data_IF_389244191735
#
_entry.id   IF_389244191735
#
_cell.length_a   1.000
_cell.length_b   1.000
_cell.length_c   1.000
_cell.angle_alpha   90.00
_cell.angle_beta   90.00
_cell.angle_gamma   90.00
#
_symmetry.space_group_name_H-M   'P 1'
#
loop_
_entity.id
_entity.type
_entity.pdbx_description
1 polymer ?
#
# COMPACT_ATOMS: atom_id res chain seq x y z
N UNK A 1 -28.78 -9.32 22.80
CA UNK A 1 -27.15 -8.99 22.54
C UNK A 1 -27.44 -8.93 21.24
N UNK A 2 -27.56 -8.01 20.64
CA UNK A 2 -27.51 -7.50 19.11
C UNK A 2 -26.08 -8.10 18.27
N UNK A 3 -26.16 -8.82 17.67
CA UNK A 3 -24.69 -9.04 17.13
C UNK A 3 -24.52 -8.19 15.75
N UNK A 4 -23.59 -7.15 16.14
CA UNK A 4 -23.50 -6.22 15.27
C UNK A 4 -22.86 -6.59 14.03
N UNK A 5 -23.24 -6.22 12.71
CA UNK A 5 -22.48 -7.11 11.21
C UNK A 5 -21.15 -6.85 11.48
N UNK A 6 -20.55 -7.56 11.77
CA UNK A 6 -18.74 -6.87 12.09
C UNK A 6 -18.10 -6.24 10.52
N UNK A 7 -18.07 -4.88 10.52
CA UNK A 7 -17.54 -4.38 9.67
C UNK A 7 -16.50 -4.73 8.93
N UNK A 8 -16.55 -4.12 7.87
CA UNK A 8 -15.24 -4.63 6.99
C UNK A 8 -14.11 -3.62 7.36
N UNK A 9 -12.91 -3.77 7.39
CA UNK A 9 -11.51 -3.03 7.67
C UNK A 9 -10.86 -2.93 6.41
N UNK A 10 -10.43 -2.24 5.82
CA UNK A 10 -9.41 -1.83 4.92
C UNK A 10 -7.94 -1.89 5.38
N UNK A 11 -7.31 -2.83 5.25
CA UNK A 11 -5.45 -2.42 5.65
C UNK A 11 -5.09 -2.19 4.40
N UNK A 12 -4.40 -1.01 4.50
CA UNK A 12 -3.26 -0.41 3.78
C UNK A 12 -1.52 -1.18 3.67
N UNK A 13 -1.24 -1.41 3.44
CA UNK A 13 0.25 -1.70 3.95
C UNK A 13 1.16 -0.94 2.57
N UNK A 14 1.94 -0.22 2.88
CA UNK A 14 2.77 0.62 1.80
C UNK A 14 4.20 0.46 2.30
N UNK A 15 4.82 -0.15 1.06
CA UNK A 15 6.33 -0.35 1.12
C UNK A 15 6.96 0.76 1.12
N UNK A 16 7.83 1.00 1.84
CA UNK A 16 8.74 2.16 1.68
C UNK A 16 10.06 1.57 0.64
N UNK A 17 10.83 2.50 0.09
CA UNK A 17 11.69 2.44 -0.69
C UNK A 17 11.50 1.70 -2.23
N UNK A 18 12.46 0.94 -3.34
CA UNK A 18 12.65 0.55 -4.34
C UNK A 18 11.87 -0.95 -4.41
N UNK A 19 10.74 -1.19 -4.90
CA UNK A 19 10.34 -2.07 -5.21
C UNK A 19 10.43 -3.16 -6.85
N UNK A 20 11.35 -4.27 -6.94
CA UNK A 20 11.30 -4.68 -8.30
C UNK A 20 10.10 -5.35 -8.54
N UNK A 21 8.65 -4.32 -9.54
CA UNK A 21 8.06 -5.14 -9.16
C UNK A 21 7.57 -6.66 -10.74
N UNK A 22 8.76 -6.65 -11.11
CA UNK A 22 9.14 -7.83 -12.25
C UNK A 22 9.85 -8.81 -11.53
N UNK A 23 10.57 -8.56 -10.57
CA UNK A 23 10.88 -9.43 -10.09
C UNK A 23 10.05 -9.49 -8.39
N UNK A 24 8.97 -9.56 -8.44
CA UNK A 24 7.64 -9.68 -7.39
C UNK A 24 6.73 -10.28 -8.03
N UNK A 25 5.98 -10.01 -9.54
CA UNK A 25 5.62 -10.95 -10.68
C UNK A 25 6.59 -10.96 -11.70
N UNK A 26 6.71 -12.15 -11.90
CA UNK A 26 7.64 -12.42 -12.73
C UNK A 26 6.88 -12.67 -14.24
N UNK A 27 7.22 -11.83 -15.30
CA UNK A 27 7.07 -12.75 -16.18
C UNK A 27 7.75 -13.67 -17.10
N UNK A 28 7.74 -14.65 -16.83
CA UNK A 28 8.56 -15.59 -16.89
C UNK A 28 8.57 -16.11 -18.02
N UNK A 29 7.57 -16.13 -19.07
CA UNK A 29 7.52 -16.51 -20.31
C UNK A 29 7.93 -14.97 -21.40
N UNK A 30 8.07 -14.37 -21.25
CA UNK A 30 8.76 -13.24 -22.16
C UNK A 30 10.20 -13.35 -21.66
N UNK A 31 10.75 -13.70 -23.40
CA UNK A 31 12.18 -13.62 -23.01
C UNK A 31 13.02 -12.05 -23.16
N UNK A 32 12.13 -10.77 -23.39
CA UNK A 32 12.45 -9.54 -23.08
C UNK A 32 12.86 -9.17 -21.16
N UNK A 33 12.23 -9.90 -20.38
CA UNK A 33 12.49 -9.98 -19.42
C UNK A 33 13.61 -10.33 -18.70
N UNK A 34 14.06 -11.51 -19.48
CA UNK A 34 15.30 -12.07 -19.24
C UNK A 34 16.71 -11.42 -19.67
N UNK A 35 16.13 -10.78 -21.25
CA UNK A 35 16.94 -10.46 -22.43
C UNK A 35 17.42 -8.83 -21.26
N UNK A 36 16.74 -8.33 -20.84
CA UNK A 36 16.87 -7.08 -20.16
C UNK A 36 17.49 -7.08 -18.90
N UNK A 37 17.54 -8.38 -18.29
CA UNK A 37 17.71 -8.36 -17.05
C UNK A 37 18.46 -10.03 -16.55
N UNK A 38 19.67 -9.73 -17.74
CA UNK A 38 20.48 -10.90 -17.38
C UNK A 38 21.71 -11.15 -16.41
N UNK A 39 21.60 -10.69 -15.50
CA UNK A 39 22.10 -10.71 -13.81
C UNK A 39 20.86 -10.82 -12.84
N UNK A 40 19.88 -10.05 -13.16
CA UNK A 40 19.45 -10.05 -11.90
C UNK A 40 17.68 -10.54 -11.99
N UNK A 41 17.37 -11.63 -13.07
CA UNK A 41 16.63 -12.24 -13.55
C UNK A 41 16.02 -13.43 -12.38
N UNK A 42 14.77 -13.69 -12.49
CA UNK A 42 14.21 -15.32 -11.72
C UNK A 42 14.70 -15.85 -12.69
N UNK A 43 15.50 -17.01 -12.45
CA UNK A 43 15.14 -18.36 -13.68
C UNK A 43 13.66 -18.95 -13.43
N UNK A 44 13.35 -19.34 -14.86
CA UNK A 44 11.71 -20.02 -14.56
C UNK A 44 11.65 -21.05 -13.74
N UNK A 45 12.69 -21.97 -13.36
CA UNK A 45 12.18 -22.78 -12.95
C UNK A 45 12.24 -22.70 -11.79
N UNK A 46 12.36 -21.23 -11.18
CA UNK A 46 12.22 -20.91 -9.57
C UNK A 46 11.22 -20.30 -9.34
N UNK A 47 10.53 -19.67 -10.68
CA UNK A 47 8.75 -18.88 -10.54
C UNK A 47 7.69 -19.93 -9.68
N UNK A 48 7.23 -19.49 -9.48
CA UNK A 48 5.73 -19.69 -8.55
C UNK A 48 5.04 -19.24 -10.10
N UNK A 49 4.58 -20.69 -10.92
CA UNK A 49 3.70 -20.08 -11.48
C UNK A 49 2.04 -19.81 -11.33
N UNK A 50 1.60 -18.83 -11.41
CA UNK A 50 0.00 -18.14 -11.65
C UNK A 50 -0.43 -18.22 -12.72
N UNK A 51 -0.45 -18.25 -14.22
CA UNK A 51 -0.56 -18.42 -14.93
C UNK A 51 0.38 -18.97 -15.82
N UNK A 52 -0.02 -18.80 -17.34
CA UNK A 52 1.27 -19.34 -18.06
C UNK A 52 1.98 -18.12 -18.69
N UNK A 53 1.69 -17.06 -18.05
CA UNK A 53 2.83 -15.97 -18.25
C UNK A 53 3.57 -15.36 -17.24
N UNK A 54 2.72 -15.30 -16.04
CA UNK A 54 3.03 -14.90 -14.62
C UNK A 54 3.27 -15.94 -13.78
N UNK A 55 4.71 -15.01 -12.93
CA UNK A 55 4.35 -16.23 -11.97
C UNK A 55 5.10 -15.26 -10.15
N UNK A 56 5.17 -15.92 -9.43
CA UNK A 56 5.69 -14.96 -8.45
C UNK A 56 7.02 -15.09 -8.23
N UNK A 57 7.93 -14.31 -6.84
CA UNK A 57 8.97 -14.53 -6.97
C UNK A 57 8.77 -15.67 -5.80
N UNK A 58 10.08 -16.33 -5.65
CA UNK A 58 10.06 -17.65 -4.65
C UNK A 58 9.79 -17.61 -3.38
N UNK A 59 10.14 -16.10 -3.09
CA UNK A 59 9.92 -15.89 -1.43
C UNK A 59 8.51 -16.00 -0.94
N UNK A 60 7.60 -15.94 -2.61
CA UNK A 60 5.94 -15.50 -2.17
C UNK A 60 5.42 -16.58 -2.02
N UNK A 61 5.65 -17.82 -1.76
CA UNK A 61 5.14 -18.70 -1.43
C UNK A 61 3.59 -19.35 -0.44
N UNK A 62 3.93 -18.12 0.40
CA UNK A 62 2.59 -18.16 1.33
C UNK A 62 1.79 -17.16 0.66
N UNK A 63 2.03 -16.29 -0.41
CA UNK A 63 1.11 -15.73 -0.75
C UNK A 63 -0.03 -16.58 -2.08
N UNK A 64 0.99 -17.57 -2.86
CA UNK A 64 0.54 -18.73 -4.02
C UNK A 64 -0.88 -19.61 -3.07
N UNK A 65 -0.73 -19.77 -1.87
CA UNK A 65 -1.69 -19.96 -1.53
C UNK A 65 -3.47 -19.43 -1.21
N UNK A 66 -3.47 -17.88 -1.09
CA UNK A 66 -4.02 -17.02 -0.88
C UNK A 66 -4.70 -16.92 -2.71
N UNK A 67 -3.56 -16.61 -3.23
CA UNK A 67 -3.72 -17.14 -4.78
C UNK A 67 -4.55 -18.30 -5.12
N UNK A 68 -4.33 -19.02 -4.99
CA UNK A 68 -5.12 -20.10 -5.36
C UNK A 68 -7.02 -20.57 -4.63
N UNK A 69 -6.69 -19.79 -3.33
CA UNK A 69 -8.27 -19.86 -2.90
C UNK A 69 -9.04 -18.20 -3.29
N UNK A 70 -8.40 -18.00 -4.40
CA UNK A 70 -8.86 -16.47 -5.04
C UNK A 70 -9.15 -15.39 -4.22
N UNK A 71 -8.79 -15.23 -3.04
CA UNK A 71 -7.98 -14.09 -2.06
C UNK A 71 -7.06 -13.21 -2.70
N UNK A 72 -6.27 -13.14 -3.82
CA UNK A 72 -5.39 -12.46 -4.10
C UNK A 72 -6.06 -11.56 -5.96
N UNK A 73 -5.89 -10.70 -6.19
CA UNK A 73 -5.36 -9.73 -7.03
C UNK A 73 -4.21 -9.14 -7.36
N UNK A 74 -3.64 -9.14 -8.17
CA UNK A 74 -2.49 -8.79 -8.87
C UNK A 74 -3.07 -7.98 -9.80
N UNK A 75 -2.53 -6.42 -9.09
CA UNK A 75 -2.80 -5.50 -10.89
C UNK A 75 -1.75 -4.83 -11.33
N UNK A 76 -0.97 -4.77 -12.41
CA UNK A 76 0.35 -4.39 -13.42
C UNK A 76 -0.75 -3.40 -13.87
N UNK A 77 1.03 -2.92 -14.63
CA UNK A 77 0.33 -1.49 -15.09
C UNK A 77 -0.11 -0.09 -14.68
N UNK A 78 -0.10 -0.09 -13.76
CA UNK A 78 -0.60 0.95 -12.41
C UNK A 78 0.20 2.43 -13.20
N UNK A 79 -0.07 3.30 -13.30
CA UNK A 79 0.76 4.51 -13.65
C UNK A 79 -0.50 5.95 -14.04
N UNK A 80 -0.11 6.78 -14.49
CA UNK A 80 -0.11 7.98 -15.06
C UNK A 80 0.29 8.63 -16.07
N UNK A 81 -0.38 9.59 -17.11
CA UNK A 81 0.01 9.81 -18.11
C UNK A 81 1.08 11.35 -18.07
N UNK A 82 2.43 11.00 -19.15
CA UNK A 82 3.61 11.86 -18.65
C UNK A 82 4.18 11.70 -17.24
N UNK A 83 4.83 10.12 -16.85
CA UNK A 83 5.25 10.26 -15.53
C UNK A 83 6.38 10.88 -15.15
N UNK A 84 6.57 11.80 -14.25
CA UNK A 84 7.63 12.36 -13.40
C UNK A 84 8.40 11.42 -13.18
N UNK A 85 9.72 11.35 -13.45
CA UNK A 85 10.75 10.44 -12.50
C UNK A 85 12.07 11.30 -11.33
N UNK A 86 11.09 12.19 -10.72
CA UNK A 86 11.43 12.75 -9.80
C UNK A 86 10.58 11.43 -8.62
N UNK A 87 11.58 10.74 -7.29
CA UNK A 87 10.98 9.69 -6.64
C UNK A 87 9.61 10.95 -5.74
N UNK A 88 10.49 12.15 -5.11
CA UNK A 88 9.09 12.54 -4.61
C UNK A 88 8.00 13.17 -5.13
N UNK A 89 8.18 13.55 -6.33
CA UNK A 89 6.90 13.89 -6.91
C UNK A 89 5.97 12.92 -7.40
N UNK A 90 6.84 11.53 -7.52
CA UNK A 90 6.18 10.72 -7.49
C UNK A 90 5.63 9.66 -6.65
N UNK A 91 6.17 9.80 -4.79
CA UNK A 91 5.53 9.58 -3.78
C UNK A 91 4.43 10.57 -3.83
N UNK A 92 4.44 12.01 -3.58
CA UNK A 92 3.53 12.86 -3.55
C UNK A 92 1.77 12.42 -4.74
N UNK A 93 1.96 11.88 -6.21
CA UNK A 93 0.83 11.13 -6.92
C UNK A 93 0.50 10.15 -6.04
N UNK A 94 1.48 9.32 -5.84
CA UNK A 94 0.64 8.01 -4.34
C UNK A 94 -0.23 8.49 -3.76
N UNK A 95 0.18 9.42 -2.63
CA UNK A 95 -0.21 10.08 -1.29
C UNK A 95 -1.58 10.71 -1.49
N UNK A 96 -1.75 11.28 -2.89
CA UNK A 96 -3.01 12.48 -3.03
C UNK A 96 -3.96 11.50 -4.42
N UNK A 97 -2.93 10.68 -4.74
CA UNK A 97 -4.03 10.16 -6.37
C UNK A 97 -4.05 11.35 -7.17
N UNK A 98 -3.10 12.82 -7.40
CA UNK A 98 -3.45 13.74 -8.11
C UNK A 98 -2.33 13.85 -9.40
N UNK A 99 -2.46 13.27 -10.18
CA UNK A 99 -1.25 13.45 -10.97
C UNK A 99 -0.86 14.66 -11.59
N UNK A 100 -2.06 15.37 -11.69
CA UNK A 100 -2.09 16.37 -12.47
C UNK A 100 -2.35 17.56 -12.13
N UNK A 101 -2.39 17.83 -10.71
CA UNK A 101 -1.81 18.98 -9.86
C UNK A 101 -1.13 18.87 -8.85
N UNK A 102 -0.26 19.79 -7.92
CA UNK A 102 0.00 19.30 -6.42
C UNK A 102 -0.95 19.27 -5.49
N UNK A 103 -1.59 17.81 -5.22
CA UNK A 103 -2.31 17.44 -4.56
C UNK A 103 -1.77 17.88 -2.78
N UNK A 104 -2.66 18.66 -2.26
CA UNK A 104 -3.04 19.09 -0.91
C UNK A 104 -3.72 17.88 0.23
N UNK A 105 -4.44 17.02 -0.14
CA UNK A 105 -4.82 16.45 0.57
C UNK A 105 -4.51 14.49 -0.19
N UNK A 106 -4.39 13.80 0.87
CA UNK A 106 -4.05 12.42 1.06
C UNK A 106 -4.96 11.58 0.47
N UNK A 107 -5.51 10.73 -0.42
CA UNK A 107 -6.38 10.30 -0.87
C UNK A 107 -7.44 9.02 0.13
N UNK A 108 -6.35 8.27 1.39
CA UNK A 108 -7.05 8.24 2.46
C UNK A 108 -7.37 8.99 3.73
N UNK A 109 -7.36 10.25 3.23
CA UNK A 109 -7.76 11.26 4.30
C UNK A 109 -9.11 11.65 4.01
N UNK A 110 -9.09 11.56 2.34
CA UNK A 110 -10.76 12.14 1.99
C UNK A 110 -11.84 10.76 2.22
N UNK A 111 -11.39 9.67 1.98
CA UNK A 111 -12.02 8.70 2.39
C UNK A 111 -12.02 8.58 3.60
N UNK A 112 -11.61 8.90 4.50
CA UNK A 112 -11.57 8.80 5.88
C UNK A 112 -12.96 10.04 6.22
N UNK A 113 -12.80 10.78 6.06
CA UNK A 113 -13.92 12.41 5.42
C UNK A 113 -15.17 11.78 5.34
N UNK A 114 -15.12 10.74 4.43
CA UNK A 114 -16.57 10.47 3.64
C UNK A 114 -17.04 9.51 4.32
N UNK A 115 -15.95 8.67 4.76
CA UNK A 115 -16.82 7.82 6.18
C UNK A 115 -17.25 7.40 7.46
N UNK A 116 -16.75 9.31 7.66
CA UNK A 116 -16.53 10.02 8.99
C UNK A 116 -16.89 11.53 9.02
N UNK A 117 -18.02 11.80 8.46
CA UNK A 117 -18.41 13.02 7.60
C UNK A 117 -18.17 14.48 9.12
N UNK A 118 -18.59 13.68 10.07
CA UNK A 118 -18.65 14.34 11.41
C UNK A 118 -17.71 14.42 12.61
N UNK A 119 -16.36 13.52 11.85
CA UNK A 119 -15.35 13.12 12.77
C UNK A 119 -15.39 12.54 14.18
N UNK A 120 -16.47 11.82 14.11
CA UNK A 120 -17.21 11.82 15.55
C UNK A 120 -16.10 10.59 16.04
N UNK A 121 -15.48 9.58 15.25
CA UNK A 121 -14.62 8.59 15.42
C UNK A 121 -13.14 8.39 15.16
N UNK A 122 -12.18 8.86 16.01
CA UNK A 122 -10.73 9.50 15.91
C UNK A 122 -10.12 8.23 15.57
N UNK A 123 -11.06 6.33 15.72
CA UNK A 123 -10.09 5.41 15.22
C UNK A 123 -11.16 5.18 14.21
N UNK A 124 -11.62 5.63 12.92
CA UNK A 124 -12.59 5.46 11.70
C UNK A 124 -11.37 4.89 10.92
N UNK A 125 -9.64 5.69 11.28
CA UNK A 125 -8.00 5.13 10.88
C UNK A 125 -7.16 5.05 11.70
N UNK A 126 -6.72 4.06 11.69
CA UNK A 126 -5.06 4.38 12.46
C UNK A 126 -3.89 4.01 11.77
N UNK A 127 -2.91 4.46 11.71
CA UNK A 127 -1.75 4.71 10.97
C UNK A 127 -0.59 3.66 12.21
N UNK A 128 0.09 2.84 11.67
CA UNK A 128 0.99 2.32 12.43
C UNK A 128 2.11 2.59 11.92
N UNK A 129 3.18 3.67 12.42
CA UNK A 129 4.32 3.67 12.02
C UNK A 129 4.97 5.19 12.37
N UNK A 130 6.14 6.00 12.30
CA UNK A 130 6.41 6.82 12.79
C UNK A 130 5.64 8.09 12.37
N UNK A 131 5.11 8.88 12.74
CA UNK A 131 4.55 10.36 11.76
C UNK A 131 3.34 9.91 11.55
N UNK A 132 2.13 10.71 11.18
CA UNK A 132 1.07 10.37 9.81
C UNK A 132 1.88 10.41 8.49
N UNK A 133 1.42 9.49 7.62
CA UNK A 133 1.89 9.79 6.26
C UNK A 133 0.79 10.28 5.73
N UNK A 134 0.97 11.02 4.40
CA UNK A 134 0.64 12.21 3.92
C UNK A 134 -0.60 11.48 2.91
N UNK A 135 -0.80 10.16 2.80
CA UNK A 135 -1.79 9.80 2.17
C UNK A 135 -2.98 9.36 3.19
N UNK A 136 -2.83 9.83 4.54
CA UNK A 136 -3.79 10.44 5.30
C UNK A 136 -4.19 11.92 5.95
N UNK A 137 -3.24 12.37 5.40
CA UNK A 137 -3.08 13.75 5.64
C UNK A 137 -4.64 14.70 5.11
N UNK A 138 -5.27 15.15 5.61
CA UNK A 138 -6.28 15.50 5.14
C UNK A 138 -7.41 16.62 6.09
N UNK A 139 -7.50 18.20 5.73
CA UNK A 139 -8.01 19.19 6.81
C UNK A 139 -9.12 18.78 7.21
N UNK A 140 -9.49 18.85 8.39
CA UNK A 140 -10.53 18.06 9.64
C UNK A 140 -11.37 16.86 9.88
N UNK A 141 -10.02 15.68 9.04
CA UNK A 141 -10.01 14.49 9.89
C UNK A 141 -8.98 14.15 10.48
N UNK A 142 -9.01 13.45 11.60
CA UNK A 142 -8.22 13.25 13.09
C UNK A 142 -8.25 11.47 12.45
N UNK A 143 -6.81 11.67 12.56
CA UNK A 143 -6.19 9.36 12.30
C UNK A 143 -5.31 9.99 13.74
N UNK A 144 -5.77 8.64 14.28
CA UNK A 144 -4.35 7.99 15.68
C UNK A 144 -3.19 7.55 14.93
N UNK A 145 -2.10 7.89 15.03
CA UNK A 145 -0.84 7.69 14.57
C UNK A 145 0.24 6.96 15.63
N UNK A 146 0.36 5.77 15.86
CA UNK A 146 0.93 5.14 16.82
C UNK A 146 2.09 4.63 16.26
N UNK A 147 3.59 5.23 16.80
CA UNK A 147 4.91 5.25 16.37
C UNK A 147 5.44 4.01 17.34
N UNK A 148 5.27 3.19 18.23
CA UNK A 148 5.38 2.05 19.09
C UNK A 148 4.29 2.12 19.96
N UNK A 149 4.05 0.50 19.53
CA UNK A 149 2.76 -0.23 20.78
C UNK A 149 3.01 0.03 22.22
N UNK A 150 4.76 -0.04 22.39
CA UNK A 150 5.00 0.01 24.14
C UNK A 150 4.90 0.79 24.51
N UNK A 151 5.18 2.04 23.92
CA UNK A 151 5.32 3.47 24.58
C UNK A 151 3.87 4.25 24.07
N UNK A 152 3.23 3.55 23.96
CA UNK A 152 1.66 4.23 23.16
C UNK A 152 1.09 4.26 24.92
N UNK A 153 1.02 5.08 24.92
CA UNK A 153 -0.01 5.94 26.25
C UNK A 153 -0.49 7.19 26.58
N UNK A 154 -1.29 7.49 27.60
CA UNK A 154 -1.74 8.86 27.81
C UNK A 154 -0.58 9.04 28.87
N UNK A 155 0.08 10.18 28.57
CA UNK A 155 0.87 10.75 29.61
C UNK A 155 0.33 11.78 30.69
N UNK A 156 0.11 11.40 31.68
CA UNK A 156 -1.15 12.05 32.40
C UNK A 156 -0.01 13.45 33.51
N UNK A 157 0.92 13.36 33.06
CA UNK A 157 2.15 14.10 33.97
C UNK A 157 2.90 15.56 32.31
N UNK A 158 1.81 15.89 31.47
CA UNK A 158 2.58 17.61 31.31
C UNK A 158 1.69 18.42 32.71
N UNK A 159 2.81 18.39 33.87
CA UNK A 159 2.78 19.22 34.80
C UNK A 159 3.14 20.78 34.32
N UNK A 160 2.73 22.01 34.08
CA UNK A 160 2.85 23.35 33.66
C UNK A 160 4.05 23.45 34.49
#
# INVERSE_FOLDING_TARGET
MTITKREKSLIVIQLSGGNDYLNTVVPYSDGKYYDSRSVVNISQDKVIPINDQLGFNPSMGPIKSLWDEGKVAVINGIGYQNPNRSHFRSMDIWHTAEPDAIGKEGWLGRAVRDLDPLGENVLTAVNFGRGLPRALGCPGVSVASVGDLETYGLFPDVQD
#
